data_IF_625175785113
#
_entry.id   IF_625175785113
#
_cell.length_a   1.000
_cell.length_b   1.000
_cell.length_c   1.000
_cell.angle_alpha   90.00
_cell.angle_beta   90.00
_cell.angle_gamma   90.00
#
_symmetry.space_group_name_H-M   'P 1'
#
loop_
_entity.id
_entity.type
_entity.pdbx_description
1 polymer ?
#
# COMPACT_ATOMS: atom_id res chain seq x y z
N UNK A 1 -23.99 -59.30 60.24
CA UNK A 1 -23.92 -58.45 59.09
C UNK A 1 -23.33 -57.17 59.16
N UNK A 2 -22.10 -57.66 58.06
CA UNK A 2 -20.93 -56.39 58.06
C UNK A 2 -21.86 -55.34 56.88
N UNK A 3 -21.59 -54.25 58.18
CA UNK A 3 -22.23 -52.87 57.28
C UNK A 3 -20.95 -52.32 56.29
N UNK A 4 -21.59 -52.08 55.01
CA UNK A 4 -20.72 -51.50 54.20
C UNK A 4 -19.82 -49.73 53.89
N UNK A 5 -18.64 -49.73 53.72
CA UNK A 5 -18.16 -48.53 53.95
C UNK A 5 -19.06 -47.45 53.28
N UNK A 6 -18.72 -45.94 53.72
CA UNK A 6 -19.43 -44.94 53.29
C UNK A 6 -19.23 -44.22 52.67
N UNK A 7 -18.65 -43.92 51.24
CA UNK A 7 -18.44 -42.95 50.56
C UNK A 7 -18.56 -41.28 50.71
N UNK A 8 -18.04 -40.58 50.99
CA UNK A 8 -18.18 -39.48 51.03
C UNK A 8 -18.04 -38.75 49.89
N UNK A 9 -19.16 -38.19 49.34
CA UNK A 9 -19.87 -37.27 48.30
C UNK A 9 -18.79 -36.54 47.82
N UNK A 10 -17.78 -35.72 47.20
CA UNK A 10 -16.77 -35.06 46.91
C UNK A 10 -18.15 -33.93 46.06
N UNK A 11 -18.19 -33.01 46.50
CA UNK A 11 -19.55 -31.61 46.22
C UNK A 11 -18.36 -31.02 45.04
N UNK A 12 -18.54 -31.21 43.96
CA UNK A 12 -18.42 -30.58 42.70
C UNK A 12 -18.59 -29.06 43.01
N UNK A 13 -18.05 -28.06 43.89
CA UNK A 13 -18.04 -26.69 43.61
C UNK A 13 -18.13 -26.50 41.96
N UNK A 14 -19.01 -26.25 41.16
CA UNK A 14 -19.21 -25.53 39.63
C UNK A 14 -18.58 -24.31 40.39
N UNK A 15 -17.29 -24.05 40.22
CA UNK A 15 -16.47 -22.49 39.92
C UNK A 15 -17.20 -22.39 38.63
N UNK A 16 -17.61 -21.02 38.74
CA UNK A 16 -18.46 -20.06 36.78
C UNK A 16 -16.77 -20.20 36.34
N UNK A 17 -16.89 -20.77 35.30
CA UNK A 17 -15.93 -20.01 34.42
C UNK A 17 -16.23 -18.68 33.71
N UNK A 18 -15.08 -18.06 34.79
CA UNK A 18 -14.62 -16.92 34.14
C UNK A 18 -14.49 -17.50 32.70
N UNK A 19 -15.65 -16.61 31.54
CA UNK A 19 -15.51 -16.41 30.37
C UNK A 19 -14.29 -15.22 30.07
N UNK A 20 -13.51 -15.86 30.17
CA UNK A 20 -11.90 -14.87 29.03
C UNK A 20 -12.46 -15.03 27.88
N UNK A 21 -12.69 -14.45 26.99
CA UNK A 21 -12.69 -14.86 25.94
C UNK A 21 -11.82 -14.91 25.11
N UNK A 22 -11.27 -15.88 24.93
CA UNK A 22 -10.21 -16.25 24.23
C UNK A 22 -10.08 -15.77 22.83
N UNK A 23 -9.93 -14.00 23.11
CA UNK A 23 -9.35 -12.92 21.79
C UNK A 23 -8.28 -13.73 20.62
N UNK A 24 -8.72 -15.18 20.14
CA UNK A 24 -7.44 -15.55 19.30
C UNK A 24 -8.47 -15.29 18.16
N UNK A 25 -8.16 -14.69 17.21
CA UNK A 25 -8.70 -14.71 15.81
C UNK A 25 -9.27 -15.48 15.01
N UNK A 26 -10.75 -16.04 14.83
CA UNK A 26 -11.45 -17.08 14.40
C UNK A 26 -11.15 -17.76 12.93
N UNK A 27 -9.59 -17.00 12.07
CA UNK A 27 -9.00 -17.36 10.78
C UNK A 27 -7.95 -16.54 10.96
N UNK A 28 -6.30 -17.35 11.28
CA UNK A 28 -5.66 -17.12 10.34
C UNK A 28 -5.23 -16.24 9.29
N UNK A 29 -6.17 -17.00 8.25
CA UNK A 29 -6.32 -16.66 6.97
C UNK A 29 -7.04 -14.92 6.66
N UNK A 30 -7.90 -14.81 7.72
CA UNK A 30 -8.75 -13.83 7.63
C UNK A 30 -7.61 -12.43 7.85
N UNK A 31 -6.45 -12.89 8.91
CA UNK A 31 -5.91 -11.39 9.26
C UNK A 31 -4.72 -11.67 8.05
N UNK A 32 -4.27 -12.86 7.69
CA UNK A 32 -3.43 -12.44 6.20
C UNK A 32 -4.31 -11.94 5.08
N UNK A 33 -5.74 -12.56 4.87
CA UNK A 33 -6.31 -11.08 4.16
C UNK A 33 -6.81 -10.21 4.15
N UNK A 34 -6.66 -9.34 5.45
CA UNK A 34 -6.97 -8.06 6.09
C UNK A 34 -5.23 -7.26 5.86
N UNK A 35 -4.52 -8.10 5.97
CA UNK A 35 -3.28 -7.55 5.64
C UNK A 35 -2.69 -7.56 3.85
N UNK A 36 -3.45 -8.13 3.43
CA UNK A 36 -3.08 -8.55 2.33
C UNK A 36 -3.69 -7.46 1.23
N UNK A 37 -5.41 -6.60 1.82
CA UNK A 37 -6.57 -5.63 2.00
C UNK A 37 -5.66 -4.58 1.83
N UNK A 38 -5.47 -5.04 3.63
CA UNK A 38 -5.15 -3.39 3.97
C UNK A 38 -4.01 -2.90 3.18
N UNK A 39 -3.21 -4.21 2.65
CA UNK A 39 -1.34 -3.63 1.94
C UNK A 39 -2.14 -2.53 0.54
N UNK A 40 -3.34 -3.53 0.11
CA UNK A 40 -3.86 -2.80 -1.34
C UNK A 40 -4.82 -1.47 -0.79
N UNK A 41 -5.40 -1.29 -0.01
CA UNK A 41 -6.57 -0.76 0.29
C UNK A 41 -5.91 1.12 -0.37
N UNK A 42 -5.01 1.28 -1.06
CA UNK A 42 -5.08 2.80 -1.30
C UNK A 42 -3.55 2.11 -2.87
N UNK A 43 -4.66 1.62 -3.76
CA UNK A 43 -4.09 1.28 -4.88
C UNK A 43 -3.57 2.43 -5.90
N UNK A 44 -3.69 3.60 -5.01
CA UNK A 44 -2.71 4.42 -6.05
C UNK A 44 -1.28 4.79 -5.10
N UNK A 45 -1.00 3.87 -4.88
CA UNK A 45 0.76 3.89 -3.97
C UNK A 45 1.62 2.59 -4.48
N UNK A 46 2.94 2.94 -4.44
CA UNK A 46 3.35 1.41 -4.64
C UNK A 46 4.95 1.50 -4.31
N UNK A 47 5.28 0.66 -3.34
CA UNK A 47 6.91 0.90 -2.96
C UNK A 47 7.85 0.13 -3.65
N UNK A 48 9.00 0.70 -4.56
CA UNK A 48 9.90 0.05 -5.34
C UNK A 48 11.30 0.22 -4.43
N UNK A 49 11.94 -0.79 -4.75
CA UNK A 49 13.52 -0.68 -4.13
C UNK A 49 14.52 0.76 -4.93
N UNK A 50 14.82 1.55 -4.41
CA UNK A 50 15.58 2.84 -5.12
C UNK A 50 17.34 3.30 -4.24
N UNK A 51 18.28 2.52 -4.90
CA UNK A 51 19.49 2.12 -4.30
C UNK A 51 19.38 2.00 -2.55
N UNK A 52 18.88 0.55 -3.09
CA UNK A 52 19.02 -0.29 -1.48
C UNK A 52 17.83 0.32 -0.40
N UNK A 53 17.06 1.37 -0.78
CA UNK A 53 16.43 1.98 -0.02
C UNK A 53 14.61 1.66 -0.62
N UNK A 54 13.83 1.12 0.28
CA UNK A 54 12.45 0.91 0.17
C UNK A 54 12.01 2.51 0.20
N UNK A 55 11.09 3.42 -1.42
CA UNK A 55 11.04 4.36 -1.52
C UNK A 55 9.51 3.95 -1.98
N UNK A 56 8.31 4.79 -1.17
CA UNK A 56 7.02 4.91 -1.47
C UNK A 56 6.74 5.93 -2.54
N UNK A 57 6.01 5.75 -3.40
CA UNK A 57 5.70 6.44 -4.75
C UNK A 57 4.24 6.69 -4.52
N UNK A 58 3.42 7.88 -4.53
CA UNK A 58 2.12 7.67 -4.30
C UNK A 58 1.55 8.48 -6.28
N UNK A 59 0.91 7.99 -6.67
CA UNK A 59 0.36 8.24 -8.06
C UNK A 59 -0.60 9.38 -7.74
N UNK A 60 -0.46 10.92 -8.55
CA UNK A 60 -0.83 12.24 -8.21
C UNK A 60 -1.12 12.54 -10.01
N UNK A 61 -2.10 12.66 -9.93
CA UNK A 61 -2.60 13.31 -11.53
C UNK A 61 -2.27 14.97 -11.30
N UNK A 62 -1.68 14.98 -11.94
CA UNK A 62 -1.82 16.89 -12.20
C UNK A 62 -2.23 17.58 -13.24
N UNK A 63 -3.14 18.57 -13.37
CA UNK A 63 -3.23 18.98 -14.58
C UNK A 63 -2.61 19.62 -15.21
N UNK A 64 -2.98 19.55 -16.82
CA UNK A 64 -1.59 20.14 -17.57
C UNK A 64 -1.77 21.25 -18.08
N UNK A 65 -2.84 22.29 -17.69
CA UNK A 65 -2.40 23.78 -17.25
C UNK A 65 -1.32 24.09 -16.46
N UNK A 66 -1.30 22.76 -15.37
CA UNK A 66 -0.33 23.40 -14.12
C UNK A 66 1.35 22.89 -14.36
N UNK A 67 1.23 21.97 -15.19
CA UNK A 67 2.29 20.91 -15.43
C UNK A 67 4.13 21.97 -15.37
N UNK A 68 3.78 23.01 -16.43
CA UNK A 68 4.42 23.50 -16.58
C UNK A 68 5.33 24.80 -15.85
N UNK A 69 4.13 25.22 -14.59
CA UNK A 69 4.56 25.85 -13.45
C UNK A 69 5.42 25.05 -12.38
N UNK A 70 4.84 23.72 -12.33
CA UNK A 70 4.96 23.28 -10.97
C UNK A 70 5.92 21.80 -11.19
N UNK A 71 6.21 21.55 -12.53
CA UNK A 71 7.41 20.82 -12.57
C UNK A 71 8.60 21.78 -13.39
N UNK A 72 9.45 20.74 -13.13
CA UNK A 72 10.61 21.31 -13.98
C UNK A 72 11.33 19.47 -13.94
N UNK A 73 12.56 19.80 -14.82
CA UNK A 73 13.93 18.48 -14.73
C UNK A 73 14.41 18.58 -13.78
N UNK A 74 14.97 17.68 -13.15
CA UNK A 74 15.75 17.80 -12.42
C UNK A 74 17.06 17.76 -12.72
N UNK A 75 17.85 18.99 -12.71
CA UNK A 75 19.47 19.11 -13.15
C UNK A 75 20.64 17.92 -13.05
N UNK A 76 20.17 17.05 -12.03
CA UNK A 76 21.07 15.56 -12.22
C UNK A 76 20.66 14.55 -12.89
N UNK A 77 19.80 14.54 -13.59
CA UNK A 77 18.64 13.95 -14.46
C UNK A 77 18.28 14.30 -15.79
N UNK A 78 18.99 15.77 -15.84
CA UNK A 78 18.93 16.29 -17.41
C UNK A 78 19.60 15.51 -18.37
N UNK A 79 18.89 15.16 -19.62
CA UNK A 79 19.19 14.23 -20.92
C UNK A 79 19.09 15.20 -22.11
N UNK A 80 19.32 15.36 -23.19
CA UNK A 80 19.18 15.76 -24.84
C UNK A 80 17.79 16.47 -24.27
N UNK A 81 17.62 17.77 -23.61
CA UNK A 81 16.25 18.60 -23.36
C UNK A 81 16.42 19.47 -24.91
N UNK A 82 17.21 19.37 -25.49
CA UNK A 82 17.07 20.00 -26.84
C UNK A 82 15.66 19.27 -27.94
N UNK A 83 15.89 17.60 -27.33
CA UNK A 83 15.30 16.35 -28.09
C UNK A 83 13.50 16.90 -27.81
N UNK A 84 13.70 17.68 -26.64
CA UNK A 84 11.99 17.37 -26.14
C UNK A 84 11.12 18.61 -27.30
N UNK A 85 11.20 18.64 -28.20
CA UNK A 85 10.32 19.41 -29.07
C UNK A 85 9.34 18.86 -29.98
N UNK A 86 8.23 19.55 -30.60
CA UNK A 86 7.08 19.02 -30.88
C UNK A 86 7.54 18.12 -31.97
N UNK A 87 8.83 18.09 -33.35
CA UNK A 87 8.93 17.37 -34.35
C UNK A 87 9.59 16.05 -33.56
N UNK A 88 10.40 15.96 -32.39
CA UNK A 88 11.39 14.78 -31.48
C UNK A 88 9.92 13.98 -31.24
N UNK A 89 9.15 14.37 -30.81
CA UNK A 89 7.85 13.72 -30.14
C UNK A 89 6.82 13.42 -31.36
N UNK A 90 6.63 13.38 -32.33
CA UNK A 90 5.72 13.56 -33.30
C UNK A 90 5.73 11.77 -33.51
N UNK A 91 6.34 11.33 -33.39
CA UNK A 91 6.23 9.37 -33.04
C UNK A 91 5.28 9.12 -32.24
N UNK A 92 5.55 9.97 -30.86
CA UNK A 92 4.63 9.44 -29.48
C UNK A 92 2.96 9.83 -29.63
N UNK A 93 2.71 11.92 -29.84
CA UNK A 93 2.20 11.77 -29.71
C UNK A 93 0.66 11.53 -30.74
N UNK A 94 1.06 10.64 -31.46
CA UNK A 94 -0.64 10.01 -31.63
C UNK A 94 -1.31 8.65 -30.54
N UNK A 95 0.02 8.08 -29.94
CA UNK A 95 -0.11 7.00 -28.98
C UNK A 95 -0.55 8.00 -27.55
N UNK A 96 -0.12 9.17 -27.65
CA UNK A 96 -1.11 9.68 -26.07
C UNK A 96 -2.60 10.53 -26.24
N UNK A 97 -2.17 10.82 -27.64
CA UNK A 97 -3.96 11.39 -27.78
C UNK A 97 -4.69 10.40 -28.38
N UNK A 98 -4.07 9.05 -28.19
CA UNK A 98 -5.33 7.59 -28.48
C UNK A 98 -5.53 7.05 -27.00
N UNK A 99 -4.25 7.08 -26.45
CA UNK A 99 -4.86 6.03 -25.23
C UNK A 99 -4.55 6.95 -23.83
N UNK A 100 -3.63 7.96 -23.97
CA UNK A 100 -3.41 9.21 -22.79
C UNK A 100 -1.99 8.35 -22.41
N UNK A 101 -1.35 8.90 -21.57
CA UNK A 101 0.01 8.58 -20.52
C UNK A 101 -0.41 7.15 -19.84
N UNK A 102 0.36 5.66 -20.45
CA UNK A 102 0.08 4.88 -19.81
C UNK A 102 0.85 4.63 -18.47
N UNK A 103 2.06 5.08 -18.77
CA UNK A 103 2.92 4.93 -17.63
C UNK A 103 3.72 6.30 -16.83
N UNK A 104 2.96 6.66 -15.64
CA UNK A 104 3.13 7.66 -14.97
C UNK A 104 4.82 8.26 -14.84
N UNK A 105 4.91 9.45 -15.15
CA UNK A 105 6.27 10.07 -14.82
C UNK A 105 6.65 9.81 -13.45
N UNK A 106 8.13 9.55 -13.30
CA UNK A 106 8.55 9.58 -11.81
C UNK A 106 9.45 10.77 -11.50
N UNK A 107 8.85 11.54 -10.23
CA UNK A 107 9.06 12.60 -9.47
C UNK A 107 9.10 13.03 -8.27
N UNK A 108 9.90 13.91 -7.80
CA UNK A 108 9.91 14.01 -6.24
C UNK A 108 9.56 15.33 -6.33
N UNK A 109 8.94 15.81 -5.13
CA UNK A 109 8.39 17.19 -4.82
C UNK A 109 9.26 17.98 -3.73
N UNK A 110 9.45 18.85 -4.02
CA UNK A 110 10.28 19.49 -3.79
C UNK A 110 9.81 20.92 -3.62
N UNK A 111 10.18 21.58 -2.30
CA UNK A 111 10.16 22.89 -2.40
C UNK A 111 8.47 24.02 -3.05
N UNK A 112 7.42 23.06 -3.32
CA UNK A 112 5.84 23.04 -3.86
C UNK A 112 6.38 22.75 -5.36
N UNK A 113 7.52 22.54 -6.24
CA UNK A 113 8.09 22.04 -7.60
C UNK A 113 7.96 20.33 -7.48
N UNK A 114 7.80 19.98 -8.48
CA UNK A 114 7.87 18.44 -8.87
C UNK A 114 8.96 18.65 -10.19
N UNK A 115 9.88 17.51 -9.06
CA UNK A 115 11.17 17.14 -10.57
C UNK A 115 11.90 16.14 -9.93
#
# INVERSE_FOLDING_TARGET
MKRAPVIPKHTIKTQPLEDTPSSAPAAPMVDSLIARVGAMARGNAITLPVCGRDVKFTLEVLRGDSVEKTSRVWSGNERDQELLTEDALDDLIPSFLLTGQQTPAFGRRVSGVIE
#
